data_IF_484345284026
#
_entry.id   IF_484345284026
#
_cell.length_a   1.000
_cell.length_b   1.000
_cell.length_c   1.000
_cell.angle_alpha   90.00
_cell.angle_beta   90.00
_cell.angle_gamma   90.00
#
_symmetry.space_group_name_H-M   'P 1'
#
loop_
_entity.id
_entity.type
_entity.pdbx_description
1 polymer ?
#
# COMPACT_ATOMS: atom_id res chain seq x y z
N UNK A 1 -5.13 -14.65 -8.23
CA UNK A 1 -5.76 -13.49 -7.95
C UNK A 1 -6.67 -12.91 -8.84
N UNK A 2 -7.75 -13.01 -9.22
CA UNK A 2 -7.85 -12.41 -10.90
C UNK A 2 -8.77 -10.80 -11.02
N UNK A 3 -9.14 -10.67 -9.42
CA UNK A 3 -9.44 -9.09 -9.31
C UNK A 3 -8.78 -7.93 -9.43
N UNK A 4 -9.09 -6.64 -9.22
CA UNK A 4 -7.84 -5.55 -8.97
C UNK A 4 -7.69 -5.56 -7.50
N UNK A 5 -6.09 -5.19 -7.34
CA UNK A 5 -5.68 -5.42 -5.98
C UNK A 5 -5.12 -4.15 -5.87
N UNK A 6 -5.05 -3.74 -4.65
CA UNK A 6 -4.12 -2.40 -4.43
C UNK A 6 -3.37 -2.82 -3.33
N UNK A 7 -2.20 -2.33 -3.14
CA UNK A 7 -1.00 -2.53 -2.50
C UNK A 7 -0.78 -1.41 -2.11
N UNK A 8 -0.75 -0.67 -0.82
CA UNK A 8 -0.28 0.30 -0.12
C UNK A 8 0.87 -0.05 1.22
N UNK A 9 1.44 0.82 0.89
CA UNK A 9 2.94 0.62 1.90
C UNK A 9 3.46 1.71 2.40
N UNK A 10 4.26 1.88 3.24
CA UNK A 10 5.17 3.25 4.13
C UNK A 10 6.37 2.32 3.75
N UNK A 11 7.18 3.33 3.22
CA UNK A 11 8.37 3.55 2.89
C UNK A 11 9.55 3.34 3.99
N UNK A 12 9.53 3.88 4.78
CA UNK A 12 9.95 3.79 6.19
C UNK A 12 9.44 2.99 7.58
N UNK A 13 8.52 1.39 6.91
CA UNK A 13 8.48 0.43 7.56
C UNK A 13 9.33 -0.02 8.34
N UNK A 14 9.89 0.10 9.58
CA UNK A 14 10.62 -0.68 10.06
C UNK A 14 10.37 -2.10 10.98
N UNK A 15 9.14 -2.64 10.52
CA UNK A 15 7.72 -3.61 10.98
C UNK A 15 8.58 -4.83 9.77
N UNK A 16 8.05 -4.52 8.36
CA UNK A 16 7.53 -5.39 7.06
C UNK A 16 8.34 -3.95 6.57
N UNK A 17 9.55 -4.98 5.95
CA UNK A 17 10.83 -3.35 4.94
C UNK A 17 9.97 -3.71 4.01
N UNK A 18 9.96 -2.40 3.32
CA UNK A 18 9.43 -1.99 1.78
C UNK A 18 10.30 -2.49 0.84
N UNK A 19 11.15 -2.63 0.63
CA UNK A 19 11.95 -3.12 -0.48
C UNK A 19 11.95 -4.22 -0.65
N UNK A 20 12.21 -5.46 0.26
CA UNK A 20 11.51 -6.75 -0.04
C UNK A 20 10.19 -7.54 0.08
N UNK A 21 9.08 -6.45 0.26
CA UNK A 21 7.87 -6.82 0.71
C UNK A 21 6.71 -6.22 -0.52
N UNK A 22 6.32 -5.14 -0.62
CA UNK A 22 5.22 -4.45 -1.67
C UNK A 22 5.61 -4.39 -2.80
N UNK A 23 6.51 -3.97 -3.80
CA UNK A 23 7.59 -3.94 -5.07
C UNK A 23 7.32 -5.66 -5.51
N UNK A 24 7.77 -6.77 -4.69
CA UNK A 24 7.43 -7.72 -4.63
C UNK A 24 6.23 -8.16 -5.03
N UNK A 25 5.12 -8.10 -3.87
CA UNK A 25 3.49 -8.14 -3.81
C UNK A 25 2.86 -7.87 -5.71
N UNK A 26 3.40 -7.02 -5.34
CA UNK A 26 2.31 -6.06 -6.72
C UNK A 26 3.31 -6.42 -8.20
N UNK A 27 4.59 -7.06 -8.21
CA UNK A 27 4.64 -7.59 -9.43
C UNK A 27 3.81 -9.32 -9.66
N UNK A 28 3.83 -9.80 -8.54
CA UNK A 28 3.03 -10.84 -8.49
C UNK A 28 1.98 -10.92 -8.83
N UNK A 29 0.92 -10.27 -8.82
CA UNK A 29 -0.47 -9.74 -9.07
C UNK A 29 -0.03 -9.40 -10.57
N UNK A 30 -1.87 -10.42 -11.02
CA UNK A 30 -1.75 -9.82 -12.38
C UNK A 30 -2.67 -8.58 -12.72
N UNK A 31 -3.09 -7.91 -11.76
CA UNK A 31 -4.24 -6.71 -11.77
C UNK A 31 -3.52 -5.63 -10.39
N UNK A 32 -2.11 -5.73 -10.25
CA UNK A 32 -1.80 -4.88 -9.13
C UNK A 32 -1.85 -3.59 -8.84
N UNK A 33 -1.99 -2.73 -7.96
CA UNK A 33 -1.94 -1.46 -8.67
C UNK A 33 -0.95 -0.91 -7.14
N UNK A 34 -0.02 -0.38 -6.51
CA UNK A 34 1.20 -0.13 -5.38
C UNK A 34 0.99 1.33 -5.82
N UNK A 35 0.89 1.72 -4.54
CA UNK A 35 1.17 3.36 -3.72
C UNK A 35 2.03 3.32 -2.76
N UNK A 36 3.18 3.52 -2.78
CA UNK A 36 3.88 3.74 -1.49
C UNK A 36 3.92 5.40 -1.06
N UNK A 37 4.52 4.73 -0.07
CA UNK A 37 4.28 6.78 1.05
C UNK A 37 5.38 6.93 1.79
N UNK A 38 6.82 7.36 1.06
CA UNK A 38 7.46 7.92 1.94
C UNK A 38 7.70 8.53 3.06
N UNK A 39 8.01 8.00 4.11
CA UNK A 39 8.61 8.17 5.52
C UNK A 39 7.39 7.77 5.97
N UNK A 40 6.38 6.93 5.99
CA UNK A 40 5.35 6.81 6.30
C UNK A 40 5.59 5.21 7.31
N UNK A 41 4.95 4.80 8.31
CA UNK A 41 5.38 4.05 9.67
C UNK A 41 4.54 2.53 9.09
N UNK A 42 4.65 1.77 9.82
CA UNK A 42 4.09 0.48 9.91
C UNK A 42 2.69 0.83 10.34
N UNK A 43 2.50 1.58 11.20
CA UNK A 43 1.44 1.87 12.00
C UNK A 43 0.62 2.43 10.82
N UNK A 44 0.79 3.61 9.55
CA UNK A 44 0.14 4.36 8.49
C UNK A 44 -1.11 4.38 8.80
N UNK A 45 -1.97 3.26 9.02
CA UNK A 45 -3.67 3.56 9.05
C UNK A 45 -3.86 3.83 9.79
N UNK A 46 -3.02 4.06 10.69
CA UNK A 46 -3.55 5.00 11.80
C UNK A 46 -2.98 6.31 12.29
N UNK A 47 -1.78 6.61 11.77
CA UNK A 47 -0.74 7.32 12.15
C UNK A 47 -1.29 8.71 11.04
N UNK A 48 -1.39 7.96 9.49
CA UNK A 48 -1.40 8.93 8.70
C UNK A 48 -3.04 8.58 7.88
N UNK A 49 -3.91 8.44 9.14
CA UNK A 49 -5.20 8.32 8.59
C UNK A 49 -6.19 8.29 7.47
N UNK A 50 -6.29 9.62 7.39
CA UNK A 50 -6.94 10.98 6.45
C UNK A 50 -6.52 10.33 5.25
N UNK A 51 -4.71 10.47 5.15
CA UNK A 51 -4.46 9.85 3.27
C UNK A 51 -4.84 9.04 3.13
N UNK A 52 -4.78 7.57 3.73
CA UNK A 52 -5.18 6.04 3.80
C UNK A 52 -6.58 5.78 3.56
N UNK A 53 -7.50 7.17 4.37
CA UNK A 53 -8.74 6.47 3.68
C UNK A 53 -9.47 7.12 2.62
N UNK A 54 -8.33 8.20 1.97
CA UNK A 54 -9.06 8.95 0.94
C UNK A 54 -8.12 8.06 0.03
N UNK A 55 -7.42 7.47 0.09
CA UNK A 55 -6.60 6.33 -1.07
C UNK A 55 -7.42 5.14 -1.46
N UNK A 56 -7.78 4.53 0.10
CA UNK A 56 -8.82 3.34 -0.19
C UNK A 56 -10.24 3.50 -0.86
N UNK A 57 -10.43 4.98 -0.45
CA UNK A 57 -11.52 5.36 -0.82
C UNK A 57 -12.17 5.02 -2.40
N UNK A 58 -10.77 6.22 -2.78
CA UNK A 58 -10.45 6.15 -4.95
C UNK A 58 -10.59 4.85 -4.90
N UNK A 59 -9.95 3.73 -4.31
CA UNK A 59 -9.54 3.18 -5.15
C UNK A 59 -11.09 1.93 -4.82
N UNK A 60 -11.98 1.94 -4.39
CA UNK A 60 -13.36 1.40 -3.76
C UNK A 60 -14.23 1.74 -5.07
N UNK A 61 -14.05 3.28 -5.22
CA UNK A 61 -15.23 4.10 -6.38
C UNK A 61 -14.73 3.56 -7.67
N UNK A 62 -13.91 3.17 -8.08
CA UNK A 62 -13.08 2.94 -9.46
C UNK A 62 -13.57 1.18 -10.32
#
# INVERSE_FOLDING_TARGET
VDIPVLVLHGEDDQIVPFAISAPKAVKLLKNGKLISYPGFPHGMPTTEAATINADLLAFIKS
#
